data_IF_602611357678
#
_entry.id   IF_602611357678
#
_cell.length_a   1.000
_cell.length_b   1.000
_cell.length_c   1.000
_cell.angle_alpha   90.00
_cell.angle_beta   90.00
_cell.angle_gamma   90.00
#
_symmetry.space_group_name_H-M   'P 1'
#
loop_
_entity.id
_entity.type
_entity.pdbx_description
1 polymer ?
#
# COMPACT_ATOMS: atom_id res chain seq x y z
N UNK A 1 -0.52 12.85 -30.19
CA UNK A 1 0.22 12.11 -30.73
C UNK A 1 0.82 10.45 -30.68
N UNK A 2 0.35 9.70 -30.97
CA UNK A 2 0.95 8.62 -30.35
C UNK A 2 2.01 8.01 -31.20
N UNK A 3 3.17 8.06 -30.51
CA UNK A 3 4.33 7.23 -30.99
C UNK A 3 4.29 5.84 -31.63
N UNK A 4 4.78 6.31 -32.71
CA UNK A 4 4.97 5.13 -33.78
C UNK A 4 6.28 4.56 -33.86
N UNK A 5 6.72 3.80 -32.89
CA UNK A 5 8.30 3.38 -32.83
C UNK A 5 8.12 1.60 -33.51
N UNK A 6 8.10 1.18 -34.84
CA UNK A 6 7.95 0.00 -35.41
C UNK A 6 6.76 -0.07 -35.75
N UNK A 7 5.57 0.65 -35.93
CA UNK A 7 4.33 0.12 -36.59
C UNK A 7 3.77 -0.54 -35.60
N UNK A 8 3.51 -0.54 -34.47
CA UNK A 8 3.42 -1.17 -33.28
C UNK A 8 2.65 0.07 -32.42
N UNK A 9 1.09 -0.13 -32.00
CA UNK A 9 1.17 0.77 -30.43
C UNK A 9 1.71 0.76 -29.76
N UNK A 10 2.45 1.65 -28.90
CA UNK A 10 2.82 1.50 -28.16
C UNK A 10 2.26 1.73 -26.66
N UNK A 11 1.48 0.76 -26.09
CA UNK A 11 0.69 0.96 -24.79
C UNK A 11 1.66 1.44 -23.76
N UNK A 12 0.87 2.04 -22.60
CA UNK A 12 1.49 2.80 -21.86
C UNK A 12 1.18 1.41 -20.66
N UNK A 13 2.67 1.21 -19.91
CA UNK A 13 2.56 0.34 -18.63
C UNK A 13 1.82 1.18 -17.39
N UNK A 14 1.08 0.04 -16.55
CA UNK A 14 0.62 0.62 -15.44
C UNK A 14 0.82 -0.42 -14.61
N UNK A 15 1.29 0.04 -13.43
CA UNK A 15 1.58 -0.30 -11.83
C UNK A 15 1.15 -0.07 -10.75
N UNK A 16 0.37 -0.85 -9.95
CA UNK A 16 -0.25 -0.16 -9.11
C UNK A 16 0.59 -0.79 -7.65
N UNK A 17 0.84 -0.06 -6.97
CA UNK A 17 1.26 -0.40 -5.63
C UNK A 17 0.52 0.30 -4.47
N UNK A 18 -0.19 -0.88 -3.96
CA UNK A 18 -0.97 -1.08 -3.09
C UNK A 18 -0.05 -1.62 -1.39
N UNK A 19 -0.79 -1.25 -0.79
CA UNK A 19 -0.74 -1.67 1.25
C UNK A 19 -0.85 -0.87 1.71
N UNK A 20 -1.25 -1.46 2.91
CA UNK A 20 -2.12 -0.58 4.32
C UNK A 20 -1.06 0.74 4.57
N UNK A 21 -1.46 1.49 5.59
CA UNK A 21 -1.13 2.59 6.06
C UNK A 21 0.02 2.19 6.43
N UNK A 22 1.48 2.90 6.40
CA UNK A 22 2.63 2.85 6.69
C UNK A 22 3.49 1.81 6.84
N UNK A 23 2.97 0.73 5.38
CA UNK A 23 4.07 -0.17 4.96
C UNK A 23 5.06 -0.13 4.47
N UNK A 24 5.41 1.18 3.78
CA UNK A 24 6.24 1.26 3.15
C UNK A 24 5.98 1.02 1.73
N UNK A 25 4.81 1.70 1.39
CA UNK A 25 4.75 1.78 -0.61
C UNK A 25 5.50 3.07 -1.01
N UNK A 26 6.04 3.84 -0.14
CA UNK A 26 6.46 5.03 -0.93
C UNK A 26 8.24 5.09 -1.12
N UNK A 27 8.34 3.51 0.15
CA UNK A 27 9.67 3.57 0.35
C UNK A 27 10.10 2.30 -1.43
N UNK A 28 9.46 1.68 -1.40
CA UNK A 28 9.42 0.60 -2.91
C UNK A 28 9.36 1.48 -4.20
N UNK A 29 8.32 2.75 -3.87
CA UNK A 29 8.18 3.39 -5.20
C UNK A 29 9.80 3.94 -5.66
N UNK A 30 10.11 4.69 -4.38
CA UNK A 30 11.51 5.50 -4.54
C UNK A 30 12.73 4.12 -5.22
N UNK A 31 12.47 2.89 -4.93
CA UNK A 31 13.54 2.17 -4.88
C UNK A 31 13.38 1.41 -6.97
N UNK A 32 11.61 1.26 -7.14
CA UNK A 32 11.63 1.06 -8.45
C UNK A 32 12.14 2.67 -9.58
N UNK A 33 11.82 3.64 -9.09
CA UNK A 33 11.90 5.09 -9.85
C UNK A 33 13.78 5.32 -9.60
N UNK A 34 14.71 4.95 -9.00
CA UNK A 34 15.68 4.85 -9.23
C UNK A 34 16.88 3.82 -9.85
N UNK A 35 16.21 2.53 -9.59
CA UNK A 35 16.77 1.61 -10.40
C UNK A 35 16.52 0.45 -11.08
N UNK A 36 14.81 0.56 -11.43
CA UNK A 36 14.14 -0.57 -12.31
C UNK A 36 13.41 0.82 -13.86
N UNK A 37 13.09 1.55 -13.37
CA UNK A 37 12.37 2.48 -14.11
C UNK A 37 13.12 3.56 -14.67
N UNK A 38 14.42 3.52 -14.31
CA UNK A 38 15.60 4.74 -15.02
C UNK A 38 15.59 4.78 -16.29
N UNK A 39 15.40 5.95 -16.62
CA UNK A 39 15.12 6.04 -18.36
C UNK A 39 13.90 6.04 -18.69
N UNK A 40 12.51 5.50 -18.62
CA UNK A 40 11.41 5.93 -18.76
C UNK A 40 11.13 7.03 -17.87
N UNK A 41 9.89 7.61 -18.98
CA UNK A 41 8.70 9.10 -18.46
C UNK A 41 7.87 8.35 -17.65
N UNK A 42 7.86 8.01 -16.88
CA UNK A 42 7.14 7.59 -15.49
C UNK A 42 6.09 9.15 -14.63
N UNK A 43 5.14 8.95 -15.04
CA UNK A 43 4.22 9.67 -13.94
C UNK A 43 3.49 8.65 -12.90
N UNK A 44 3.77 8.77 -11.42
CA UNK A 44 3.16 8.67 -10.08
C UNK A 44 1.87 9.13 -9.80
N UNK A 45 0.64 8.97 -10.17
CA UNK A 45 -0.41 9.25 -9.31
C UNK A 45 -0.88 8.90 -8.15
N UNK A 46 -0.29 9.02 -6.98
CA UNK A 46 -0.68 9.33 -5.74
C UNK A 46 -2.31 9.65 -5.38
N UNK A 47 -2.99 8.43 -4.33
CA UNK A 47 -4.04 9.05 -3.69
C UNK A 47 -3.82 8.48 -2.54
N UNK A 48 -4.14 10.01 -1.56
CA UNK A 48 -3.80 9.87 -0.60
C UNK A 48 -5.03 10.17 -0.12
N UNK A 49 -5.61 9.30 1.41
CA UNK A 49 -6.99 9.45 2.01
C UNK A 49 -7.14 10.69 2.91
N UNK A 50 -7.26 12.06 2.85
CA UNK A 50 -7.40 12.91 3.63
C UNK A 50 -7.38 14.31 2.44
N UNK A 51 -8.02 15.44 3.21
CA UNK A 51 -8.26 16.92 2.36
C UNK A 51 -6.73 17.41 2.28
N UNK A 52 -5.46 16.92 2.74
CA UNK A 52 -3.89 17.00 3.28
C UNK A 52 -2.92 16.33 2.27
N UNK A 53 -2.76 17.06 1.12
CA UNK A 53 -1.35 16.18 0.89
C UNK A 53 0.26 16.57 1.50
N UNK A 54 0.73 15.49 1.86
CA UNK A 54 2.20 16.68 2.53
C UNK A 54 3.55 15.12 1.98
N UNK A 55 2.69 14.57 1.41
CA UNK A 55 4.03 13.59 0.81
C UNK A 55 4.44 13.83 -0.72
N UNK A 56 3.94 14.78 -1.13
CA UNK A 56 4.65 15.10 -2.66
C UNK A 56 5.90 16.26 -2.89
N UNK A 57 5.66 16.59 -1.50
CA UNK A 57 7.42 17.27 -1.49
C UNK A 57 8.65 16.33 -1.68
N UNK A 58 8.72 14.98 -1.60
CA UNK A 58 9.82 14.12 -1.29
C UNK A 58 10.43 13.51 -2.77
N UNK A 59 9.62 13.37 -3.60
CA UNK A 59 9.48 13.31 -4.86
C UNK A 59 9.71 14.01 -6.12
N UNK A 60 9.54 15.34 -5.84
CA UNK A 60 9.72 16.61 -6.65
C UNK A 60 11.26 16.57 -6.81
N UNK A 61 12.32 16.34 -5.76
CA UNK A 61 13.88 16.25 -6.36
C UNK A 61 14.17 15.58 -6.74
N UNK A 62 13.57 14.51 -7.23
CA UNK A 62 14.09 13.41 -8.37
C UNK A 62 13.49 13.68 -9.85
N UNK A 63 13.00 14.75 -10.10
CA UNK A 63 12.52 15.23 -11.69
C UNK A 63 12.08 14.35 -11.96
N UNK A 64 10.41 13.67 -11.35
CA UNK A 64 9.52 12.89 -11.36
C UNK A 64 8.23 13.74 -11.67
N UNK A 65 7.21 13.45 -12.86
CA UNK A 65 5.97 14.09 -12.33
C UNK A 65 4.82 13.33 -11.60
N UNK A 66 4.45 14.23 -10.49
CA UNK A 66 3.58 13.95 -9.84
C UNK A 66 2.18 14.40 -9.66
N UNK A 67 1.62 13.43 -9.69
CA UNK A 67 0.24 14.05 -9.43
C UNK A 67 -0.78 13.56 -8.43
N UNK A 68 -0.65 14.44 -7.32
CA UNK A 68 -1.68 14.26 -6.01
C UNK A 68 -2.94 14.46 -6.67
N UNK A 69 -3.59 13.39 -6.50
CA UNK A 69 -5.56 13.36 -6.46
C UNK A 69 -5.65 13.34 -5.24
N UNK A 70 -6.18 14.84 -5.11
CA UNK A 70 -6.59 15.22 -3.24
C UNK A 70 -8.30 14.80 -2.95
N UNK A 71 -8.87 13.91 -4.48
CA UNK A 71 -10.22 14.24 -3.72
C UNK A 71 -10.96 12.73 -3.65
N UNK A 72 -11.21 12.39 -2.25
CA UNK A 72 -11.79 11.52 -1.93
C UNK A 72 -10.83 9.70 -2.34
N UNK A 73 -11.56 8.93 -1.39
CA UNK A 73 -10.85 7.41 -1.83
C UNK A 73 -11.25 7.07 -3.75
N UNK A 74 -10.22 6.44 -4.35
CA UNK A 74 -10.61 5.78 -5.80
C UNK A 74 -11.75 5.20 -5.63
N UNK A 75 -12.00 4.67 -4.26
CA UNK A 75 -13.28 3.61 -4.22
C UNK A 75 -14.87 4.14 -3.79
N UNK A 76 -14.37 5.26 -3.77
CA UNK A 76 -15.98 5.79 -2.98
C UNK A 76 -16.86 6.35 -3.84
N UNK A 77 -16.57 7.87 -4.66
CA UNK A 77 -17.12 8.13 -5.24
C UNK A 77 -17.37 8.52 -6.98
N UNK A 78 -16.12 8.23 -7.57
CA UNK A 78 -14.91 8.58 -8.80
C UNK A 78 -14.44 7.77 -9.96
N UNK A 79 -15.18 6.19 -9.77
CA UNK A 79 -15.00 5.74 -11.12
C UNK A 79 -14.27 7.02 -12.51
N UNK A 80 -15.81 7.90 -12.62
CA UNK A 80 -15.57 8.55 -13.02
C UNK A 80 -14.78 9.75 -13.22
N UNK A 81 -14.01 10.41 -12.28
CA UNK A 81 -13.22 11.23 -12.42
C UNK A 81 -11.46 10.60 -12.45
N UNK A 82 -11.36 9.48 -11.36
CA UNK A 82 -10.38 8.66 -12.04
C UNK A 82 -9.93 8.21 -13.47
N UNK A 83 -10.73 7.97 -14.32
CA UNK A 83 -11.01 7.57 -15.80
C UNK A 83 -10.40 9.04 -16.45
N UNK A 84 -11.09 10.28 -16.06
CA UNK A 84 -10.59 11.20 -16.85
C UNK A 84 -9.59 11.87 -16.02
N UNK A 85 -9.05 11.43 -14.41
CA UNK A 85 -7.57 11.80 -14.56
C UNK A 85 -6.62 11.25 -15.13
N UNK A 86 -6.20 9.72 -15.39
CA UNK A 86 -5.68 9.20 -16.18
C UNK A 86 -5.61 9.54 -17.84
N UNK A 87 -6.83 9.90 -18.29
CA UNK A 87 -7.51 10.45 -19.63
C UNK A 87 -6.09 11.90 -20.03
N UNK A 88 -6.60 12.45 -18.65
CA UNK A 88 -5.41 13.91 -18.64
C UNK A 88 -3.97 13.57 -18.22
N UNK A 89 -3.78 12.53 -17.53
CA UNK A 89 -2.06 12.45 -17.34
C UNK A 89 -1.61 11.40 -18.57
N UNK A 90 -2.44 10.88 -19.61
CA UNK A 90 -2.04 10.29 -20.57
C UNK A 90 -1.98 11.53 -21.76
N UNK A 91 -2.47 11.65 -22.10
CA UNK A 91 -2.48 12.96 -23.11
C UNK A 91 -2.03 14.03 -22.78
N UNK A 92 -1.33 14.78 -21.78
CA UNK A 92 -0.52 15.69 -21.39
C UNK A 92 0.72 15.51 -21.58
N UNK A 93 1.15 14.12 -20.86
CA UNK A 93 2.45 13.67 -20.12
C UNK A 93 3.00 12.55 -20.91
N UNK A 94 2.35 12.09 -22.00
CA UNK A 94 2.21 10.93 -23.00
C UNK A 94 3.23 9.43 -22.50
N UNK A 95 3.43 8.99 -20.94
CA UNK A 95 3.98 8.76 -20.14
C UNK A 95 4.34 7.33 -21.12
N UNK A 96 5.56 6.50 -21.01
CA UNK A 96 5.77 5.37 -21.07
C UNK A 96 5.23 3.96 -19.83
N UNK A 97 4.93 4.73 -18.43
CA UNK A 97 4.62 4.30 -17.88
C UNK A 97 3.86 5.14 -16.18
N UNK A 98 2.64 4.61 -15.70
CA UNK A 98 1.91 5.45 -14.90
C UNK A 98 2.30 4.45 -13.76
N UNK A 99 2.66 5.02 -12.37
CA UNK A 99 2.55 4.21 -11.08
C UNK A 99 1.65 4.79 -10.42
N UNK A 100 0.45 3.70 -9.89
CA UNK A 100 -0.30 3.93 -9.24
C UNK A 100 -0.09 3.51 -8.11
N UNK A 101 -0.42 4.67 -6.54
CA UNK A 101 -0.30 4.46 -5.11
C UNK A 101 -1.78 4.83 -4.17
N UNK A 102 -2.21 3.73 -4.49
CA UNK A 102 -3.99 3.89 -3.36
C UNK A 102 -3.66 4.08 -2.50
N UNK A 103 -4.73 4.82 -2.14
CA UNK A 103 -4.80 5.13 -0.41
C UNK A 103 -4.61 3.66 0.50
N UNK A 104 -4.13 3.47 1.23
CA UNK A 104 -3.53 2.31 1.80
C UNK A 104 -4.61 1.80 2.65
N UNK A 105 -5.70 2.82 2.78
CA UNK A 105 -6.70 2.28 3.24
C UNK A 105 -8.13 1.59 2.15
N UNK A 106 -7.28 1.86 1.00
CA UNK A 106 -8.61 1.17 -0.15
C UNK A 106 -8.45 -0.53 -0.77
N UNK A 107 -9.23 -0.98 -1.09
CA UNK A 107 -9.42 -1.63 -2.00
C UNK A 107 -8.81 -2.09 -3.23
N UNK A 108 -7.85 -3.17 -3.24
CA UNK A 108 -6.76 -3.11 -4.68
C UNK A 108 -7.70 -3.01 -5.23
N UNK A 109 -8.51 -4.30 -5.67
CA UNK A 109 -9.63 -4.78 -6.69
C UNK A 109 -10.01 -3.47 -7.29
N UNK A 110 -10.31 -2.40 -6.65
CA UNK A 110 -11.05 -1.45 -6.92
C UNK A 110 -10.32 -0.36 -7.84
N UNK A 111 -9.07 -0.46 -7.45
CA UNK A 111 -8.25 0.18 -8.70
C UNK A 111 -8.30 -0.38 -9.75
N UNK A 112 -8.25 -1.44 -9.67
CA UNK A 112 -7.56 -2.54 -10.92
C UNK A 112 -8.78 -2.42 -11.66
N UNK A 113 -10.08 -2.47 -10.90
CA UNK A 113 -11.12 -2.30 -11.66
C UNK A 113 -11.60 -0.72 -12.70
N UNK A 114 -10.90 -0.21 -11.87
CA UNK A 114 -11.48 1.34 -12.29
C UNK A 114 -10.27 1.61 -13.63
N UNK A 115 -8.59 1.34 -13.87
CA UNK A 115 -7.98 1.12 -14.47
C UNK A 115 -8.41 0.27 -15.96
N UNK A 116 -8.93 -0.56 -15.71
CA UNK A 116 -9.47 -2.11 -16.57
C UNK A 116 -10.58 -1.75 -17.63
N UNK A 117 -11.44 -0.42 -17.13
CA UNK A 117 -12.32 -0.12 -17.76
C UNK A 117 -12.21 1.19 -18.45
N UNK A 118 -11.07 1.31 -18.63
CA UNK A 118 -10.50 2.97 -19.29
C UNK A 118 -9.35 2.42 -20.26
N UNK A 119 -8.91 0.44 -20.16
CA UNK A 119 -7.70 0.53 -20.32
C UNK A 119 -7.26 0.38 -22.08
N UNK A 120 -8.91 0.03 -22.55
CA UNK A 120 -8.35 -0.33 -24.20
C UNK A 120 -9.30 0.88 -25.06
N UNK A 121 -9.66 2.43 -24.27
CA UNK A 121 -9.56 3.64 -24.54
C UNK A 121 -8.40 4.17 -24.73
N UNK A 122 -7.52 3.53 -23.89
CA UNK A 122 -6.44 4.83 -23.50
C UNK A 122 -4.78 3.99 -23.72
N UNK A 123 -5.48 2.70 -24.68
CA UNK A 123 -3.96 2.13 -24.78
C UNK A 123 -3.04 2.12 -23.40
N UNK A 124 -3.35 0.96 -22.41
CA UNK A 124 -2.97 0.94 -21.37
C UNK A 124 -2.46 -0.40 -21.53
N UNK A 125 -1.58 -0.82 -20.57
CA UNK A 125 -1.29 -2.40 -20.10
C UNK A 125 -0.96 -2.58 -18.64
N UNK A 126 -1.95 -3.28 -17.85
CA UNK A 126 -1.55 -3.20 -16.26
C UNK A 126 -0.41 -4.06 -16.50
N UNK A 127 0.61 -4.15 -15.80
CA UNK A 127 1.80 -5.05 -15.85
C UNK A 127 2.40 -5.44 -14.44
N UNK A 128 2.35 -4.69 -13.02
CA UNK A 128 2.20 -4.69 -11.85
C UNK A 128 1.25 -4.69 -10.57
N UNK A 129 0.72 -5.82 -9.89
CA UNK A 129 -0.42 -5.48 -9.23
C UNK A 129 0.50 -5.93 -7.50
N UNK A 130 0.97 -5.06 -6.71
CA UNK A 130 1.70 -5.22 -5.65
C UNK A 130 1.12 -4.87 -4.44
N UNK A 131 1.50 -5.84 -3.95
CA UNK A 131 0.62 -5.50 -2.25
C UNK A 131 2.24 -5.23 -1.44
N UNK A 132 2.02 -4.20 -0.58
CA UNK A 132 3.39 -3.92 0.46
C UNK A 132 2.66 -4.27 1.66
N UNK A 133 3.54 -5.58 2.68
CA UNK A 133 3.08 -5.61 3.52
C UNK A 133 4.20 -5.84 4.73
N UNK A 134 3.90 -5.02 5.96
CA UNK A 134 4.79 -4.87 7.06
C UNK A 134 4.30 -5.69 7.99
N UNK A 135 4.94 -6.49 7.98
CA UNK A 135 5.33 -8.31 8.69
C UNK A 135 5.03 -8.03 10.12
N UNK A 136 5.58 -7.31 11.06
CA UNK A 136 4.93 -6.73 12.09
C UNK A 136 3.73 -6.39 12.60
N UNK A 137 3.13 -5.75 11.59
CA UNK A 137 1.50 -5.30 12.13
C UNK A 137 0.77 -6.77 11.46
N UNK A 138 1.24 -7.24 10.31
CA UNK A 138 0.42 -8.42 9.40
C UNK A 138 -0.88 -9.04 10.06
N UNK A 139 -0.70 -9.96 11.10
CA UNK A 139 -1.81 -10.25 11.83
C UNK A 139 -3.03 -9.60 12.71
N UNK A 140 -2.61 -8.28 13.05
CA UNK A 140 -2.93 -7.42 13.54
C UNK A 140 -3.77 -6.42 12.87
N UNK A 141 -3.74 -6.21 11.47
CA UNK A 141 -4.44 -5.50 10.61
C UNK A 141 -5.40 -6.56 9.76
N UNK A 142 -5.08 -7.66 9.56
CA UNK A 142 -5.64 -8.85 9.34
C UNK A 142 -6.74 -9.00 9.96
N UNK A 143 -6.87 -8.25 11.58
CA UNK A 143 -7.70 -8.88 12.18
C UNK A 143 -8.94 -7.85 12.50
N UNK A 144 -7.95 -6.98 12.46
CA UNK A 144 -9.00 -5.77 13.07
C UNK A 144 -9.67 -4.83 11.37
N UNK A 145 -8.63 -4.96 10.22
CA UNK A 145 -9.26 -4.32 9.01
C UNK A 145 -9.59 -5.33 7.80
N UNK A 146 -9.79 -6.19 8.34
CA UNK A 146 -9.54 -7.92 7.03
C UNK A 146 -10.49 -7.60 5.91
N UNK A 147 -11.53 -6.73 5.98
CA UNK A 147 -12.38 -6.42 4.34
C UNK A 147 -11.21 -5.88 3.72
N UNK A 148 -10.30 -4.90 3.93
CA UNK A 148 -9.61 -4.31 3.24
C UNK A 148 -8.32 -4.27 3.19
N UNK A 149 -7.25 -5.00 4.30
CA UNK A 149 -6.08 -5.97 3.90
C UNK A 149 -6.82 -6.96 3.05
N UNK A 150 -6.99 -7.80 3.25
CA UNK A 150 -7.46 -9.24 2.65
C UNK A 150 -7.28 -8.85 0.73
N UNK A 151 -8.40 -8.00 1.04
CA UNK A 151 -8.36 -7.44 -0.01
C UNK A 151 -6.97 -7.22 -1.10
N UNK A 152 -6.64 -6.56 -0.50
CA UNK A 152 -4.80 -5.70 -1.20
C UNK A 152 -4.41 -7.22 -1.35
N UNK A 153 -3.90 -8.12 -0.31
CA UNK A 153 -3.49 -9.50 -0.58
C UNK A 153 -3.80 -10.38 -1.30
N UNK A 154 -5.31 -10.07 -1.77
CA UNK A 154 -6.18 -11.30 -2.56
C UNK A 154 -6.08 -10.83 -4.31
N UNK A 155 -5.84 -9.33 -3.97
CA UNK A 155 -5.94 -8.91 -5.80
C UNK A 155 -4.35 -8.62 -6.13
N UNK A 156 -3.14 -9.08 -5.80
CA UNK A 156 -2.27 -8.71 -5.92
C UNK A 156 -1.43 -9.84 -6.79
N UNK A 157 -0.31 -9.86 -7.35
CA UNK A 157 0.35 -10.64 -8.43
C UNK A 157 1.48 -10.93 -7.81
N UNK A 158 2.49 -10.01 -6.50
CA UNK A 158 3.18 -9.48 -6.02
C UNK A 158 2.62 -9.36 -4.83
N UNK A 159 3.55 -9.60 -3.71
CA UNK A 159 3.34 -9.37 -2.21
C UNK A 159 4.51 -9.00 -1.17
N UNK A 160 5.38 -8.06 -1.06
CA UNK A 160 6.40 -7.42 -0.69
C UNK A 160 6.51 -7.15 0.68
N UNK A 161 7.47 -8.05 1.21
CA UNK A 161 7.59 -7.61 2.91
C UNK A 161 8.71 -6.48 3.17
N UNK A 162 7.82 -5.47 4.51
CA UNK A 162 8.42 -4.51 4.86
C UNK A 162 9.08 -4.85 5.81
N UNK A 163 9.91 -4.47 6.41
CA UNK A 163 10.39 -4.45 7.82
C UNK A 163 11.07 -5.59 8.65
N UNK A 164 11.50 -6.83 7.36
CA UNK A 164 12.01 -8.12 7.67
C UNK A 164 13.19 -8.16 8.43
N UNK A 165 13.80 -6.75 7.94
CA UNK A 165 15.23 -6.38 8.56
C UNK A 165 15.17 -6.07 9.82
N UNK A 166 14.14 -6.17 10.76
CA UNK A 166 13.98 -5.87 12.19
C UNK A 166 12.63 -6.66 12.98
N UNK A 167 12.00 -7.36 12.15
CA UNK A 167 11.42 -8.13 12.61
C UNK A 167 11.83 -9.53 13.26
N UNK A 168 11.31 -9.93 14.05
CA UNK A 168 11.91 -11.78 14.50
C UNK A 168 11.52 -12.68 12.94
N UNK A 169 12.48 -13.53 13.16
CA UNK A 169 11.80 -14.54 12.07
C UNK A 169 10.34 -15.12 12.09
N UNK A 170 10.25 -15.41 13.68
CA UNK A 170 8.91 -16.35 13.62
C UNK A 170 7.67 -15.31 13.13
N UNK A 171 7.93 -14.15 13.01
CA UNK A 171 6.88 -12.95 12.49
C UNK A 171 6.94 -12.77 10.76
N UNK A 172 8.09 -12.72 10.54
CA UNK A 172 8.13 -13.21 9.28
C UNK A 172 7.55 -14.26 8.60
N UNK A 173 7.70 -15.41 9.52
CA UNK A 173 6.73 -16.92 9.03
C UNK A 173 5.32 -16.58 9.09
N UNK A 174 5.05 -16.02 10.62
CA UNK A 174 3.45 -16.15 10.75
C UNK A 174 2.98 -15.62 9.33
N UNK A 175 3.64 -14.30 8.42
CA UNK A 175 3.37 -12.95 8.05
C UNK A 175 3.31 -14.21 6.31
N UNK A 176 4.24 -14.78 6.23
CA UNK A 176 4.49 -15.91 4.81
C UNK A 176 3.45 -16.85 5.11
N UNK A 177 2.87 -17.61 5.90
CA UNK A 177 1.61 -18.68 6.32
C UNK A 177 0.22 -17.79 6.09
N UNK A 178 0.26 -16.61 6.32
CA UNK A 178 -0.73 -15.67 6.54
C UNK A 178 -1.23 -15.12 4.66
N UNK A 179 -0.07 -14.58 4.50
CA UNK A 179 -0.39 -14.27 3.09
C UNK A 179 -0.33 -15.76 1.72
N UNK A 180 -0.04 -16.70 2.30
CA UNK A 180 -0.27 -17.86 1.44
C UNK A 180 -1.33 -18.77 1.79
N UNK A 181 -2.17 -18.65 2.80
CA UNK A 181 -3.13 -18.89 2.99
C UNK A 181 -4.34 -18.36 2.28
N UNK A 182 -3.72 -16.97 2.16
CA UNK A 182 -5.24 -15.74 1.42
C UNK A 182 -4.84 -15.57 -0.16
N UNK A 183 -3.61 -16.09 -0.90
CA UNK A 183 -3.37 -15.84 -1.93
C UNK A 183 -1.92 -16.90 -1.96
N UNK A 184 -2.10 -18.22 -2.76
CA UNK A 184 -0.95 -19.31 -3.13
C UNK A 184 -0.35 -18.66 -4.20
N UNK A 185 -1.20 -18.09 -4.88
CA UNK A 185 -0.64 -17.63 -6.82
C UNK A 185 0.77 -16.84 -6.54
N UNK A 186 0.21 -15.59 -5.05
CA UNK A 186 1.70 -14.52 -5.38
C UNK A 186 2.66 -14.73 -5.31
N UNK A 187 3.37 -13.95 -5.75
CA UNK A 187 5.30 -14.45 -5.90
C UNK A 187 4.99 -13.41 -4.07
N UNK A 188 5.96 -14.08 -3.17
CA UNK A 188 5.96 -13.22 -2.24
C UNK A 188 7.53 -12.61 -2.19
N UNK A 189 7.89 -11.62 -1.51
CA UNK A 189 9.35 -11.00 -1.66
C UNK A 189 9.97 -10.92 0.16
N UNK A 190 10.19 -11.52 0.44
CA UNK A 190 10.73 -11.65 1.93
C UNK A 190 11.54 -10.74 2.65
N UNK A 191 12.78 -10.98 1.60
CA UNK A 191 14.12 -10.27 1.57
C UNK A 191 14.18 -8.01 1.66
N UNK A 192 14.51 -7.35 2.19
CA UNK A 192 14.03 -6.27 2.30
C UNK A 192 14.61 -5.68 1.07
N UNK A 193 13.62 -4.92 0.50
CA UNK A 193 13.71 -4.11 -1.03
C UNK A 193 14.94 -3.53 -1.07
N UNK A 194 15.78 -2.92 -0.35
CA UNK A 194 17.11 -2.22 -0.39
C UNK A 194 17.98 -3.27 -0.66
N UNK A 195 18.30 -4.69 0.02
CA UNK A 195 19.09 -5.56 -0.70
C UNK A 195 19.02 -6.76 -1.48
N UNK A 196 17.86 -5.98 -2.60
CA UNK A 196 17.54 -7.22 -3.70
C UNK A 196 18.20 -6.48 -4.63
N UNK A 197 18.78 -7.73 -5.34
CA UNK A 197 19.28 -6.89 -7.03
C UNK A 197 17.70 -6.55 -7.56
N UNK A 198 18.21 -5.36 -8.73
CA UNK A 198 17.56 -5.02 -9.97
C UNK A 198 16.39 -6.15 -10.82
N UNK A 199 17.53 -7.28 -10.98
CA UNK A 199 16.72 -7.97 -11.66
C UNK A 199 16.48 -9.03 -10.97
N UNK A 200 16.54 -9.16 -9.72
CA UNK A 200 15.81 -9.60 -8.64
C UNK A 200 14.04 -9.32 -8.76
N UNK A 201 14.07 -8.26 -8.33
CA UNK A 201 13.13 -7.53 -8.53
C UNK A 201 12.24 -8.07 -9.55
N UNK A 202 12.55 -7.20 -10.88
CA UNK A 202 12.12 -7.23 -12.03
C UNK A 202 10.89 -8.46 -11.90
N UNK A 203 12.22 -9.42 -11.80
CA UNK A 203 11.29 -10.93 -12.45
C UNK A 203 10.42 -11.49 -11.27
N UNK A 204 10.33 -11.11 -9.43
CA UNK A 204 9.26 -11.28 -8.73
C UNK A 204 8.02 -10.41 -9.03
N UNK A 205 8.42 -9.32 -10.02
CA UNK A 205 7.26 -8.23 -10.06
C UNK A 205 6.27 -8.54 -11.42
N UNK A 206 6.78 -9.20 -12.22
CA UNK A 206 6.80 -10.23 -13.26
C UNK A 206 6.06 -11.51 -13.32
N UNK A 207 6.34 -12.06 -12.38
CA UNK A 207 5.30 -13.50 -11.51
C UNK A 207 5.97 -14.45 -12.54
N UNK A 208 6.92 -13.99 -13.60
CA UNK A 208 7.43 -15.12 -14.32
C UNK A 208 8.08 -16.20 -14.12
N UNK A 209 7.30 -17.35 -13.79
CA UNK A 209 7.42 -18.52 -13.00
C UNK A 209 7.75 -18.92 -11.42
N UNK A 210 6.64 -19.35 -10.84
CA UNK A 210 6.61 -19.31 -9.66
C UNK A 210 8.00 -18.90 -8.87
N UNK A 211 7.87 -17.91 -8.57
CA UNK A 211 9.48 -16.87 -7.49
C UNK A 211 9.48 -18.06 -6.62
N UNK A 212 10.09 -19.80 -6.67
CA UNK A 212 10.00 -20.61 -5.43
C UNK A 212 10.73 -19.66 -3.98
N UNK A 213 10.35 -19.16 -3.17
CA UNK A 213 10.03 -18.79 -2.10
C UNK A 213 11.92 -18.53 -2.07
N UNK A 214 12.15 -16.88 -1.91
CA UNK A 214 13.45 -16.31 -1.98
C UNK A 214 13.49 -16.57 -0.51
N UNK A 215 13.48 -17.53 0.02
CA UNK A 215 13.95 -17.24 1.09
C UNK A 215 15.54 -17.35 1.33
N UNK A 216 15.94 -16.26 2.28
CA UNK A 216 17.55 -16.60 2.66
C UNK A 216 18.02 -17.84 3.29
N UNK A 217 18.39 -18.82 2.70
CA UNK A 217 18.78 -20.30 2.87
C UNK A 217 19.71 -19.84 4.02
N UNK A 218 19.87 -19.47 4.94
CA UNK A 218 21.20 -18.84 5.83
C UNK A 218 21.67 -21.06 5.82
N UNK A 219 22.87 -21.07 5.38
CA UNK A 219 23.38 -22.48 5.74
C UNK A 219 23.79 -22.81 6.81
N UNK A 220 21.92 -23.60 7.41
CA UNK A 220 22.44 -24.37 8.07
C UNK A 220 23.33 -25.53 8.06
N UNK A 221 24.73 -25.32 9.04
CA UNK A 221 25.60 -26.46 8.60
C UNK A 221 25.40 -27.70 10.16
N UNK A 222 24.12 -28.44 9.48
CA UNK A 222 23.95 -29.26 10.63
C UNK A 222 22.89 -30.19 9.77
N UNK A 223 23.69 -31.42 8.58
CA UNK A 223 23.20 -32.43 8.16
C UNK A 223 21.82 -33.39 8.58
N UNK A 224 20.86 -33.06 8.31
CA UNK A 224 19.95 -34.31 9.09
C UNK A 224 19.06 -34.26 7.95
N UNK A 225 19.16 -35.44 6.79
CA UNK A 225 18.08 -35.50 5.70
C UNK A 225 17.02 -36.64 6.79
N UNK A 226 15.84 -36.31 6.40
CA UNK A 226 14.64 -36.98 6.38
C UNK A 226 13.84 -37.04 5.67
N UNK A 227 14.09 -38.03 4.69
CA UNK A 227 12.60 -38.36 3.35
C UNK A 227 11.52 -38.85 4.12
N UNK A 228 10.60 -38.10 4.03
CA UNK A 228 9.18 -38.89 4.02
C UNK A 228 8.52 -39.23 2.73
N UNK A 229 8.32 -40.03 2.16
CA UNK A 229 7.22 -40.08 0.91
C UNK A 229 6.45 -41.11 1.77
N UNK A 230 5.10 -40.15 1.53
CA UNK A 230 3.83 -41.02 1.94
C UNK A 230 3.06 -40.41 0.49
N UNK A 231 3.04 -42.27 0.04
CA UNK A 231 1.46 -42.70 -0.76
C UNK A 231 0.27 -43.11 -0.29
N UNK A 232 -0.80 -41.97 -0.65
CA UNK A 232 -1.83 -42.29 -0.36
C UNK A 232 -2.17 -42.60 -1.63
N UNK A 233 -2.59 -44.23 -1.31
CA UNK A 233 -4.10 -45.01 -2.54
C UNK A 233 -5.13 -44.47 -1.68
N UNK A 234 -5.91 -44.11 -3.06
CA UNK A 234 -7.70 -44.21 -2.63
C UNK A 234 -8.03 -45.11 -3.68
N UNK A 235 -8.85 -46.08 -2.85
CA UNK A 235 -9.96 -46.94 -3.84
C UNK A 235 -11.47 -46.26 -3.27
N UNK A 236 -11.70 -46.43 -4.12
CA UNK A 236 -13.64 -46.62 -4.83
C UNK A 236 -14.91 -46.36 -3.54
N UNK A 237 -15.47 -45.56 -4.02
CA UNK A 237 -17.39 -46.21 -4.15
C UNK A 237 -18.08 -45.39 -2.46
N UNK A 238 -18.66 -44.19 -3.12
CA UNK A 238 -20.31 -44.77 -2.98
C UNK A 238 -20.72 -43.28 -2.77
N UNK A 239 -21.74 -43.71 -3.46
CA UNK A 239 -22.90 -42.19 -3.83
C UNK A 239 -23.41 -41.87 -3.03
N UNK A 240 -24.28 -40.66 -2.39
CA UNK A 240 -24.92 -40.56 -1.96
C UNK A 240 -25.61 -39.01 -2.43
N UNK A 241 -27.13 -39.64 -2.23
CA UNK A 241 -28.21 -38.73 -2.92
C UNK A 241 -28.36 -37.55 -1.33
N UNK A 242 -28.50 -36.59 -1.17
CA UNK A 242 -29.41 -35.89 -0.59
C UNK A 242 -29.16 -34.58 -1.41
N UNK A 243 -30.20 -33.92 -2.33
CA UNK A 243 -30.41 -32.59 -2.73
C UNK A 243 -30.99 -31.61 -1.12
N UNK A 244 -30.32 -30.78 -0.93
CA UNK A 244 -31.20 -29.65 -0.59
C UNK A 244 -30.79 -28.30 -0.91
N UNK A 245 -30.76 -27.59 -1.79
CA UNK A 245 -31.29 -26.28 -2.21
C UNK A 245 -31.26 -25.62 -1.19
N UNK A 246 -29.77 -24.89 -0.42
CA UNK A 246 -30.99 -23.52 0.38
C UNK A 246 -29.66 -22.55 -0.24
N UNK A 247 -30.52 -21.60 -1.10
CA UNK A 247 -30.09 -20.51 -1.76
C UNK A 247 -30.36 -19.32 -0.66
N UNK A 248 -29.11 -19.46 0.03
CA UNK A 248 -28.56 -18.23 1.14
C UNK A 248 -27.86 -17.37 0.16
N UNK A 249 -28.34 -16.46 -0.23
CA UNK A 249 -28.46 -15.20 -0.95
C UNK A 249 -27.14 -14.64 0.36
N UNK A 250 -26.30 -14.72 0.44
CA UNK A 250 -25.42 -13.76 0.95
C UNK A 250 -25.11 -12.55 0.50
N UNK A 251 -25.79 -11.88 1.13
CA UNK A 251 -25.99 -10.39 0.51
C UNK A 251 -24.20 -9.75 1.63
N UNK A 252 -23.25 -9.99 1.06
CA UNK A 252 -21.92 -9.12 0.79
C UNK A 252 -22.01 -8.00 0.87
N UNK A 253 -22.85 -6.99 2.03
CA UNK A 253 -22.58 -5.54 2.30
C UNK A 253 -20.83 -5.56 2.17
N UNK A 254 -20.63 -4.88 0.89
CA UNK A 254 -18.98 -4.15 0.76
C UNK A 254 -19.37 -2.83 1.31
N UNK A 255 -18.38 -2.47 2.32
CA UNK A 255 -18.34 -1.19 2.83
C UNK A 255 -17.26 -0.39 2.30
N UNK A 256 -17.72 0.89 2.03
CA UNK A 256 -16.42 1.62 1.62
C UNK A 256 -15.53 1.96 2.59
N UNK A 257 -14.61 2.50 2.08
CA UNK A 257 -13.62 2.99 3.29
C UNK A 257 -14.09 3.80 4.13
N UNK A 258 -14.58 4.95 3.73
CA UNK A 258 -15.13 6.02 4.52
C UNK A 258 -16.09 5.62 5.18
N UNK A 259 -17.00 4.47 5.39
CA UNK A 259 -17.46 3.92 6.00
C UNK A 259 -16.86 3.54 7.78
N UNK A 260 -15.99 3.17 7.11
CA UNK A 260 -14.81 2.40 8.14
C UNK A 260 -14.18 3.66 8.83
N UNK A 261 -13.61 4.56 8.05
CA UNK A 261 -12.01 5.27 8.49
C UNK A 261 -12.66 6.78 8.09
N UNK A 262 -12.11 7.74 9.64
CA UNK A 262 -12.21 8.69 9.66
C UNK A 262 -11.18 9.23 9.30
N UNK A 263 -10.78 10.37 8.14
CA UNK A 263 -9.66 11.14 7.76
C UNK A 263 -10.37 12.60 8.71
N UNK A 264 -9.18 13.30 9.36
CA UNK A 264 -9.39 14.52 10.00
C UNK A 264 -8.28 15.33 9.50
N UNK A 265 -8.20 16.71 8.82
CA UNK A 265 -7.07 17.34 8.94
C UNK A 265 -7.01 18.53 9.25
N UNK A 266 -6.18 19.62 9.66
CA UNK A 266 -5.96 20.99 9.88
C UNK A 266 -4.88 21.79 9.53
N UNK A 267 -5.06 22.88 9.14
CA UNK A 267 -4.03 23.99 9.06
C UNK A 267 -3.48 24.72 10.37
N UNK A 268 -3.07 25.13 10.97
CA UNK A 268 -2.37 26.04 12.01
C UNK A 268 -1.25 26.53 12.27
N UNK A 269 -1.35 27.49 12.78
CA UNK A 269 -0.52 28.68 12.89
C UNK A 269 0.31 28.55 14.12
N UNK A 270 -0.34 27.59 15.10
CA UNK A 270 0.02 26.81 16.41
C UNK A 270 1.60 26.86 16.07
N UNK A 271 2.12 26.93 16.98
CA UNK A 271 3.80 26.35 17.24
C UNK A 271 3.41 24.85 18.52
N UNK A 272 4.42 24.18 17.94
CA UNK A 272 4.34 22.51 18.57
C UNK A 272 5.92 22.05 19.71
N UNK A 273 5.99 21.72 20.32
CA UNK A 273 7.35 21.46 20.99
C UNK A 273 7.05 19.45 20.30
N UNK A 274 8.62 19.11 20.42
CA UNK A 274 9.00 17.95 20.18
C UNK A 274 8.20 17.25 21.54
N UNK A 275 8.24 17.05 22.39
CA UNK A 275 7.61 16.47 23.82
C UNK A 275 6.19 16.62 23.51
N UNK A 276 5.28 17.88 23.19
CA UNK A 276 4.05 17.73 23.07
C UNK A 276 3.57 16.84 21.83
N UNK A 277 4.31 16.60 20.80
CA UNK A 277 3.94 15.69 19.88
C UNK A 277 4.14 14.12 20.55
N UNK A 278 5.16 13.68 20.84
CA UNK A 278 5.31 12.58 22.21
C UNK A 278 4.44 12.11 22.74
N UNK A 279 3.60 13.44 23.40
CA UNK A 279 2.61 12.91 24.43
C UNK A 279 1.06 12.94 23.86
N UNK A 280 0.79 13.21 22.62
CA UNK A 280 0.25 13.39 21.72
C UNK A 280 0.00 11.95 21.11
N UNK A 281 1.40 11.23 20.77
CA UNK A 281 1.34 10.03 20.02
C UNK A 281 1.04 8.97 21.31
N UNK A 282 1.87 9.18 22.11
CA UNK A 282 1.63 8.06 23.42
C UNK A 282 0.17 8.01 23.49
N UNK A 283 -0.28 9.03 23.09
CA UNK A 283 -1.88 9.41 23.67
C UNK A 283 -2.54 8.10 22.45
N UNK A 284 -2.35 8.50 21.20
CA UNK A 284 -2.94 7.37 20.29
C UNK A 284 -2.36 6.17 20.54
N UNK A 285 -1.38 5.83 21.01
CA UNK A 285 -1.50 4.60 21.08
C UNK A 285 -2.33 3.54 22.66
N UNK A 286 -2.07 4.58 23.64
CA UNK A 286 -3.28 4.01 24.72
C UNK A 286 -4.72 4.24 24.74
N UNK A 287 -5.34 5.13 23.34
CA UNK A 287 -6.91 4.80 23.33
C UNK A 287 -7.18 3.42 22.91
N UNK A 288 -8.56 3.74 23.61
CA UNK A 288 -8.92 2.17 23.42
C UNK A 288 -10.83 2.18 23.17
N UNK A 289 -10.94 3.03 22.12
CA UNK A 289 -12.34 3.71 21.70
C UNK A 289 -12.10 2.94 20.40
N UNK A 290 -10.99 3.32 19.88
CA UNK A 290 -11.07 3.22 18.24
C UNK A 290 -9.48 2.56 17.65
N UNK A 291 -8.64 3.28 17.04
CA UNK A 291 -7.19 2.92 16.28
C UNK A 291 -6.99 4.13 15.69
N UNK A 292 -5.94 4.89 15.77
CA UNK A 292 -5.29 5.95 15.04
C UNK A 292 -4.24 5.09 13.84
N UNK A 293 -4.68 4.96 12.67
CA UNK A 293 -4.04 4.26 12.23
C UNK A 293 -2.84 4.99 11.71
N UNK A 294 -2.67 6.38 11.62
CA UNK A 294 -1.78 6.97 10.62
C UNK A 294 -2.02 8.69 11.16
N UNK A 295 -1.04 9.06 11.59
CA UNK A 295 -1.33 10.77 11.62
C UNK A 295 0.13 10.85 10.90
N UNK A 296 0.01 12.45 10.25
CA UNK A 296 1.28 13.20 9.54
C UNK A 296 1.02 14.59 9.74
N UNK A 297 2.35 15.16 9.46
CA UNK A 297 2.46 16.61 9.88
C UNK A 297 3.30 17.67 9.68
N UNK A 298 3.38 18.82 9.10
CA UNK A 298 4.22 19.27 8.93
C UNK A 298 4.20 20.82 10.49
N UNK A 299 4.50 21.32 11.58
CA UNK A 299 4.20 22.36 12.08
C UNK A 299 5.47 23.03 12.71
N UNK A 300 4.93 23.96 13.12
CA UNK A 300 5.65 25.10 13.31
C UNK A 300 6.94 24.52 14.76
N UNK A 301 8.12 24.61 14.83
CA UNK A 301 8.32 24.35 16.05
C UNK A 301 8.33 25.42 17.17
N UNK A 302 8.07 25.51 18.61
CA UNK A 302 8.22 25.91 19.80
C UNK A 302 9.69 26.69 19.94
N UNK A 303 10.81 25.57 19.74
CA UNK A 303 12.22 25.35 19.88
C UNK A 303 13.14 26.25 18.62
N UNK A 304 13.28 27.75 18.21
CA UNK A 304 13.81 28.13 17.17
C UNK A 304 13.02 28.59 15.91
N UNK A 305 13.49 28.16 14.45
CA UNK A 305 13.32 28.85 13.53
C UNK A 305 12.68 27.63 12.86
N UNK A 306 12.49 26.25 13.42
CA UNK A 306 12.83 24.84 12.11
C UNK A 306 11.04 24.67 12.42
N UNK A 307 11.01 23.76 11.29
CA UNK A 307 10.09 23.16 11.76
C UNK A 307 9.60 21.48 11.75
N UNK A 308 9.12 21.44 12.39
CA UNK A 308 8.80 19.57 12.97
C UNK A 308 7.91 18.96 11.62
N UNK A 309 8.17 18.19 11.13
CA UNK A 309 7.65 17.17 9.95
C UNK A 309 7.50 15.83 11.27
N UNK A 310 6.51 15.15 11.17
CA UNK A 310 6.28 13.74 11.65
C UNK A 310 5.72 12.78 10.82
N UNK A 311 5.61 11.54 11.40
CA UNK A 311 4.97 10.31 10.78
C UNK A 311 4.21 9.52 11.92
N UNK A 312 3.32 9.10 12.14
CA UNK A 312 3.27 8.39 12.79
C UNK A 312 2.45 7.38 12.69
N UNK A 313 2.51 5.67 13.16
CA UNK A 313 1.40 4.66 12.82
C UNK A 313 1.47 3.91 14.30
N UNK A 314 0.80 2.93 14.55
CA UNK A 314 0.58 2.25 15.43
C UNK A 314 1.86 1.19 16.25
N UNK A 315 2.45 2.16 17.20
CA UNK A 315 3.22 1.95 18.28
C UNK A 315 4.68 2.66 17.55
N UNK A 316 4.85 3.62 16.29
CA UNK A 316 6.03 3.60 15.93
C UNK A 316 6.14 5.49 15.50
N UNK A 317 6.60 6.10 15.74
CA UNK A 317 6.29 7.55 15.20
C UNK A 317 8.23 8.14 15.11
N UNK A 318 8.01 8.92 14.00
CA UNK A 318 9.06 9.64 13.90
C UNK A 318 9.17 11.15 13.91
N UNK A 319 9.62 11.84 14.36
CA UNK A 319 9.57 13.66 14.15
C UNK A 319 11.25 14.14 13.72
N UNK A 320 11.22 14.79 12.91
CA UNK A 320 12.34 15.94 12.36
C UNK A 320 12.11 17.15 12.29
N UNK A 321 13.52 17.39 12.35
CA UNK A 321 13.26 19.04 11.70
C UNK A 321 13.49 19.09 10.58
N UNK A 322 12.79 19.94 9.51
CA UNK A 322 12.91 20.22 8.12
C UNK A 322 12.20 21.85 8.15
N UNK A 323 12.74 21.64 6.65
CA UNK A 323 12.08 23.02 5.88
C UNK A 323 10.83 24.01 6.42
N UNK A 324 10.96 25.48 6.69
CA UNK A 324 9.69 26.11 7.03
C UNK A 324 8.82 25.83 5.48
N UNK A 325 7.51 25.68 6.29
CA UNK A 325 6.13 25.74 5.21
C UNK A 325 5.37 26.92 5.52
N UNK A 326 4.91 27.00 4.67
CA UNK A 326 3.75 28.32 4.26
C UNK A 326 2.81 28.49 6.02
N UNK A 327 2.40 27.36 6.02
CA UNK A 327 1.14 26.95 7.36
C UNK A 327 1.24 25.64 7.95
N UNK A 328 1.37 25.27 9.28
CA UNK A 328 1.33 24.24 9.64
C UNK A 328 0.20 23.28 9.50
N UNK A 329 0.39 21.87 8.80
CA UNK A 329 -0.41 20.93 8.70
C UNK A 329 -0.67 19.55 9.73
N UNK A 330 -1.95 18.89 9.85
CA UNK A 330 -1.82 18.02 10.22
C UNK A 330 -2.90 16.89 9.40
N UNK A 331 -2.63 15.78 9.24
CA UNK A 331 -3.63 14.47 9.04
C UNK A 331 -3.86 13.78 9.89
N UNK A 332 -4.92 13.32 9.89
CA UNK A 332 -5.25 11.96 11.32
C UNK A 332 -6.19 10.66 10.47
N UNK A 333 -6.04 9.79 10.20
CA UNK A 333 -6.50 9.04 9.75
C UNK A 333 -6.72 7.69 10.87
N UNK A 334 -8.36 7.42 11.35
CA UNK A 334 -8.19 6.94 11.97
C UNK A 334 -9.79 5.58 12.04
N UNK A 335 -9.71 4.66 12.83
CA UNK A 335 -11.16 3.88 12.60
C UNK A 335 -11.87 4.00 14.19
N UNK A 336 -13.42 4.28 14.11
CA UNK A 336 -14.16 4.59 15.49
C UNK A 336 -13.84 5.63 16.07
N UNK A 337 -13.40 7.00 14.80
CA UNK A 337 -13.93 8.30 15.81
C UNK A 337 -14.60 9.08 14.94
N UNK A 338 -14.87 10.04 15.13
CA UNK A 338 -15.37 10.73 14.78
C UNK A 338 -14.15 12.19 14.49
N UNK A 339 -14.56 13.65 13.74
CA UNK A 339 -12.90 14.50 13.09
C UNK A 339 -13.54 15.21 14.24
N UNK A 340 -14.01 15.39 15.08
CA UNK A 340 -14.52 16.42 16.32
C UNK A 340 -13.21 15.76 17.30
N UNK A 341 -13.50 14.49 17.67
CA UNK A 341 -12.66 14.09 18.68
C UNK A 341 -11.30 13.78 18.24
N UNK A 342 -11.06 13.72 16.88
CA UNK A 342 -10.14 13.79 16.46
C UNK A 342 -8.92 14.97 16.58
N UNK A 343 -10.00 15.90 16.25
CA UNK A 343 -9.36 17.70 17.14
C UNK A 343 -9.04 17.21 17.85
N UNK A 344 -9.58 17.18 19.23
CA UNK A 344 -9.46 16.99 20.78
C UNK A 344 -7.78 16.60 21.04
N UNK A 345 -7.21 15.96 19.82
CA UNK A 345 -5.62 15.28 20.42
C UNK A 345 -4.52 16.27 20.17
N UNK A 346 -4.63 17.57 19.25
CA UNK A 346 -4.08 18.87 18.69
C UNK A 346 -4.68 20.37 19.27
N UNK A 347 -6.04 20.27 20.15
CA UNK A 347 -6.39 21.75 20.74
C UNK A 347 -5.42 21.78 22.23
#
# INVERSE_FOLDING_TARGET
MVNYENGGIVMVKVDIISGFLGAGKTTLIKQLLAHVYAGENVVLIENEFGEIGIDGGFLKEAGIEIREMNSGCICCSLVGDFATSLKEVVTRYNPDRILIEPSGVGKLSDVIKAVENVKDELDLEICYKVAVIDVTKCKMYLKNFGEFYKNQIESASTVIFSRTDIAKAEKVEEALELVKSLNEEAAVITTPVQELDDEILINALKNEGAAKDLIREEECCCGHHHGHHHHHHHEDGEECCCGHHHEHGHHHHHHHADEVFTSWGMETSKAYSKNKLEEIFTRFDNETKGTILRSKGILKSEEGDNWLYFDYVPGQFEIREGNKDYIGKVCVIAAGYTEEELKEFFV
#
